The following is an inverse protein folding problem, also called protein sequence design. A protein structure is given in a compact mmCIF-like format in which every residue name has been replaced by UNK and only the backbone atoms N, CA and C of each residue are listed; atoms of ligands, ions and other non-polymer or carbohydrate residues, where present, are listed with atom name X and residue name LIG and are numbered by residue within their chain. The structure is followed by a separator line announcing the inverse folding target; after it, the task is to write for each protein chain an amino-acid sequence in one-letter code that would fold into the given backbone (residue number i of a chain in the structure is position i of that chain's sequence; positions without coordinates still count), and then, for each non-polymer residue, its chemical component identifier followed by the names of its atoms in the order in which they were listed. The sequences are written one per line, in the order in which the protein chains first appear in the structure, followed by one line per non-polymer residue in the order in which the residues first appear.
data_IF_499977135017
#
_entry.id   IF_499977135017
#
_cell.length_a   1.000
_cell.length_b   1.000
_cell.length_c   1.000
_cell.angle_alpha   90.00
_cell.angle_beta   90.00
_cell.angle_gamma   90.00
#
_symmetry.space_group_name_H-M   'P 1'
#
loop_
_entity.id
_entity.type
_entity.pdbx_description
1 polymer ?
#
# COMPACT_ATOMS: atom_id res chain seq x y z
N UNK A 1 -19.47 -20.12 1.92
CA UNK A 1 -18.75 -18.99 1.98
C UNK A 1 -19.16 -17.52 1.72
N UNK A 2 -19.20 -16.68 2.61
CA UNK A 2 -19.58 -15.27 2.10
C UNK A 2 -18.13 -14.48 1.60
N UNK A 3 -18.25 -14.40 0.29
CA UNK A 3 -17.21 -13.62 -0.64
C UNK A 3 -17.14 -12.03 -0.04
N UNK A 4 -17.57 -11.59 1.08
CA UNK A 4 -17.20 -10.97 1.70
C UNK A 4 -16.29 -10.05 3.06
N UNK A 5 -15.51 -11.12 2.97
CA UNK A 5 -14.79 -11.31 4.01
C UNK A 5 -13.51 -10.63 3.89
N UNK A 6 -12.85 -10.77 2.72
CA UNK A 6 -11.70 -10.28 2.97
C UNK A 6 -11.41 -8.64 3.08
N UNK A 7 -10.53 -8.19 4.01
CA UNK A 7 -9.85 -7.04 3.99
C UNK A 7 -9.04 -6.87 4.13
N UNK A 8 -8.78 -5.33 3.73
CA UNK A 8 -7.76 -4.54 3.70
C UNK A 8 -6.94 -3.67 4.80
N UNK A 9 -5.60 -4.32 4.94
CA UNK A 9 -5.16 -3.28 6.34
C UNK A 9 -3.89 -2.57 5.62
N UNK A 10 -3.71 -1.23 5.84
CA UNK A 10 -2.46 -0.93 5.54
C UNK A 10 -1.81 0.23 6.97
N UNK A 11 -0.47 0.45 6.46
CA UNK A 11 -0.01 0.83 7.74
C UNK A 11 0.64 2.64 7.43
N UNK A 12 0.41 3.54 8.29
CA UNK A 12 -0.22 5.09 7.68
C UNK A 12 1.24 5.24 7.31
N UNK A 13 1.59 6.17 6.56
CA UNK A 13 2.55 7.23 5.96
C UNK A 13 4.18 7.38 6.00
N UNK A 14 4.33 6.20 6.91
CA UNK A 14 6.02 6.06 6.79
C UNK A 14 6.17 4.43 7.78
N UNK A 15 6.14 3.34 6.89
CA UNK A 15 6.73 2.40 7.94
C UNK A 15 8.29 2.22 7.32
N UNK A 16 9.10 3.28 6.56
CA UNK A 16 10.52 3.27 6.52
C UNK A 16 11.25 4.17 6.88
N UNK A 17 12.78 3.97 7.91
CA UNK A 17 12.99 4.63 8.92
C UNK A 17 13.96 5.73 8.24
N UNK A 18 14.56 5.51 6.88
CA UNK A 18 14.88 6.39 5.78
C UNK A 18 13.75 8.07 6.07
N UNK A 19 12.07 7.25 5.66
CA UNK A 19 11.81 8.30 4.97
C UNK A 19 10.98 9.16 6.63
N UNK A 20 11.74 8.40 7.88
CA UNK A 20 10.21 8.91 9.10
C UNK A 20 11.83 9.74 9.83
N UNK A 21 12.85 9.66 9.22
CA UNK A 21 14.37 10.31 9.77
C UNK A 21 14.54 11.96 8.97
N UNK A 22 14.40 11.43 7.67
CA UNK A 22 14.68 12.79 6.90
C UNK A 22 13.50 13.71 6.92
N UNK A 23 11.92 13.46 7.14
CA UNK A 23 10.71 14.11 7.63
C UNK A 23 11.08 15.03 9.15
N UNK A 24 11.78 14.24 9.95
CA UNK A 24 12.02 14.84 11.66
C UNK A 24 11.36 14.12 12.55
N UNK A 25 10.84 12.80 11.94
CA UNK A 25 9.21 12.32 12.86
C UNK A 25 10.43 11.72 13.36
N UNK A 26 9.54 11.42 15.14
CA UNK A 26 9.87 10.19 15.98
C UNK A 26 9.46 9.07 15.28
N UNK A 27 10.25 7.96 15.08
CA UNK A 27 10.23 6.75 15.12
C UNK A 27 8.88 5.87 16.01
N UNK A 28 7.48 5.26 15.12
CA UNK A 28 6.41 5.32 16.09
C UNK A 28 6.69 3.73 16.94
N UNK A 29 6.29 3.67 18.46
CA UNK A 29 6.23 2.80 19.26
C UNK A 29 5.65 1.39 18.46
N UNK A 30 4.52 1.60 17.65
CA UNK A 30 3.56 0.80 17.02
C UNK A 30 2.95 1.30 15.99
N UNK A 31 2.89 0.21 14.74
CA UNK A 31 2.10 0.50 13.44
C UNK A 31 0.35 1.40 14.07
N UNK A 32 0.60 2.16 13.06
CA UNK A 32 -0.64 2.93 12.79
C UNK A 32 -1.38 2.01 11.53
N UNK A 33 -2.52 1.44 12.03
CA UNK A 33 -2.98 0.36 11.02
C UNK A 33 -4.62 1.62 10.54
N UNK A 34 -4.61 1.12 9.16
CA UNK A 34 -6.06 1.60 8.97
C UNK A 34 -6.70 0.49 7.71
N UNK A 35 -7.55 0.53 7.47
CA UNK A 35 -8.48 -0.10 6.62
C UNK A 35 -8.82 0.47 4.82
N UNK A 36 -8.76 -0.45 4.11
CA UNK A 36 -9.20 -0.04 2.32
C UNK A 36 -10.42 -0.74 2.67
N UNK A 37 -11.53 -0.24 2.10
CA UNK A 37 -12.13 -0.71 1.12
C UNK A 37 -12.53 -2.11 0.19
N UNK A 38 -12.69 -3.12 0.56
CA UNK A 38 -12.62 -4.29 -0.97
C UNK A 38 -12.40 -3.76 -2.38
N UNK A 39 -13.73 -2.63 -2.55
CA UNK A 39 -13.83 -2.45 -4.02
C UNK A 39 -12.75 -1.82 -4.48
N UNK A 40 -11.29 -1.15 -3.62
CA UNK A 40 -10.47 -0.48 -4.23
C UNK A 40 -9.49 -1.38 -4.83
N UNK A 41 -9.87 -2.89 -4.82
CA UNK A 41 -8.57 -4.01 -5.29
C UNK A 41 -8.97 -4.03 -6.23
N UNK A 42 -8.13 -3.46 -7.52
CA UNK A 42 -7.94 -4.18 -8.80
C UNK A 42 -6.56 -4.54 -9.29
N UNK A 43 -6.48 -5.43 -10.72
CA UNK A 43 -5.47 -5.82 -10.99
C UNK A 43 -4.01 -5.05 -11.68
N UNK A 44 -2.50 -5.56 -11.88
CA UNK A 44 -1.74 -4.75 -12.21
C UNK A 44 -1.38 -3.56 -13.20
N UNK A 45 -2.18 -3.66 -14.16
CA UNK A 45 -3.08 -3.05 -15.26
C UNK A 45 -4.21 -2.69 -15.60
N UNK A 46 -4.97 -2.49 -14.58
CA UNK A 46 -5.58 -1.18 -14.26
C UNK A 46 -5.33 0.11 -14.01
N UNK A 47 -6.32 0.93 -14.95
CA UNK A 47 -5.74 2.35 -14.95
C UNK A 47 -6.56 2.73 -13.68
N UNK A 48 -6.09 3.94 -12.94
CA UNK A 48 -6.00 4.89 -11.84
C UNK A 48 -7.09 5.71 -11.94
N UNK A 49 -8.73 5.84 -11.80
CA UNK A 49 -9.46 6.42 -12.19
C UNK A 49 -9.54 7.56 -10.71
N UNK A 50 -8.96 8.81 -11.22
CA UNK A 50 -8.78 10.15 -10.24
C UNK A 50 -9.90 11.11 -10.44
N UNK A 51 -10.66 11.35 -8.93
CA UNK A 51 -11.82 12.63 -9.00
C UNK A 51 -11.02 14.04 -8.74
N UNK A 52 -9.80 14.12 -8.11
CA UNK A 52 -8.78 15.09 -7.53
C UNK A 52 -7.82 15.56 -8.24
N UNK A 53 -7.44 16.89 -8.29
CA UNK A 53 -5.96 17.33 -8.88
C UNK A 53 -5.27 16.60 -7.84
N UNK A 54 -5.47 16.15 -6.63
CA UNK A 54 -4.03 15.99 -5.27
C UNK A 54 -4.46 14.32 -5.41
N UNK A 55 -4.17 13.36 -6.11
CA UNK A 55 -4.09 11.84 -6.08
C UNK A 55 -2.51 11.71 -6.34
N UNK A 56 -2.36 11.02 -4.97
CA UNK A 56 -1.09 10.88 -4.67
C UNK A 56 -0.66 9.21 -4.97
N UNK A 57 0.52 8.74 -4.84
CA UNK A 57 0.92 7.18 -5.15
C UNK A 57 1.71 7.06 -3.90
N UNK A 58 1.74 5.64 -4.07
CA UNK A 58 2.04 5.01 -2.47
C UNK A 58 2.90 3.70 -2.85
N UNK A 59 3.95 3.45 -3.20
CA UNK A 59 4.14 2.36 -3.63
C UNK A 59 4.77 1.45 -1.99
N UNK A 60 4.18 -0.27 -2.22
CA UNK A 60 4.48 -0.47 -1.18
C UNK A 60 4.13 -2.40 -1.91
N UNK A 61 5.39 -2.99 -0.49
CA UNK A 61 5.17 -4.16 -0.19
C UNK A 61 4.12 -4.87 0.01
N UNK A 62 3.18 -5.70 -0.72
CA UNK A 62 2.35 -6.25 -0.33
C UNK A 62 2.42 -7.68 0.43
N UNK A 63 1.72 -8.23 1.41
CA UNK A 63 1.41 -9.60 1.61
C UNK A 63 -0.15 -10.20 2.15
N UNK A 64 0.14 -11.28 1.24
CA UNK A 64 -1.51 -11.75 1.29
C UNK A 64 -1.46 -12.85 2.44
N UNK A 65 -2.53 -13.27 3.30
CA UNK A 65 -2.36 -14.12 4.62
C UNK A 65 -2.68 -15.48 3.31
N UNK A 66 -2.36 -16.70 3.85
CA UNK A 66 -2.68 -18.02 3.19
C UNK A 66 -3.14 -18.80 4.34
N UNK A 67 -2.90 -18.18 5.78
CA UNK A 67 -3.19 -19.21 6.72
C UNK A 67 -4.22 -18.46 7.87
N UNK A 68 -4.96 -18.75 8.47
CA UNK A 68 -5.89 -18.13 9.08
C UNK A 68 -5.26 -17.96 10.55
N UNK A 69 -5.16 -17.16 11.48
CA UNK A 69 -4.72 -17.18 12.96
C UNK A 69 -5.01 -15.85 13.60
N UNK A 70 -4.03 -16.10 14.97
CA UNK A 70 -4.85 -15.25 15.83
C UNK A 70 -3.44 -15.04 16.87
N UNK A 71 -3.11 -14.59 17.38
CA UNK A 71 -2.19 -14.51 18.25
C UNK A 71 -0.84 -14.82 17.99
N UNK A 72 -0.30 -14.87 16.89
CA UNK A 72 0.56 -15.35 15.58
C UNK A 72 2.14 -14.47 16.35
N UNK A 73 2.53 -15.65 16.63
CA UNK A 73 3.88 -15.09 17.42
C UNK A 73 4.98 -14.65 15.58
N UNK A 74 6.15 -13.62 16.11
CA UNK A 74 6.95 -13.29 15.10
C UNK A 74 7.56 -14.44 14.09
N UNK A 75 8.08 -15.25 15.36
CA UNK A 75 8.58 -16.86 14.69
C UNK A 75 7.64 -17.71 13.62
N UNK A 76 6.16 -17.89 13.59
CA UNK A 76 5.27 -18.31 13.17
C UNK A 76 4.82 -17.02 12.27
N UNK A 77 4.98 -15.94 11.65
CA UNK A 77 4.11 -15.46 10.56
C UNK A 77 4.59 -15.58 9.85
N UNK A 78 5.34 -16.10 8.96
CA UNK A 78 5.77 -16.74 7.25
C UNK A 78 4.69 -17.61 7.25
N UNK A 79 4.57 -18.60 7.70
CA UNK A 79 3.53 -19.90 7.66
C UNK A 79 2.34 -19.07 7.75
N UNK A 80 1.96 -18.35 8.00
CA UNK A 80 0.73 -17.35 7.45
C UNK A 80 0.94 -16.46 6.00
N UNK A 81 1.84 -16.54 5.72
CA UNK A 81 2.12 -15.49 4.67
C UNK A 81 1.83 -16.33 2.97
N UNK A 82 0.75 -16.40 2.21
CA UNK A 82 0.78 -17.10 0.92
C UNK A 82 1.61 -16.82 0.00
N UNK A 83 1.88 -15.09 0.09
CA UNK A 83 2.69 -14.68 -0.60
C UNK A 83 3.23 -13.04 -0.53
N UNK A 84 3.92 -13.11 -1.24
CA UNK A 84 4.60 -11.24 -1.49
C UNK A 84 4.11 -10.85 -2.83
N UNK A 85 3.47 -9.56 -3.06
CA UNK A 85 3.43 -8.92 -4.14
C UNK A 85 3.49 -7.69 -4.13
N UNK A 86 3.47 -6.71 -5.40
CA UNK A 86 3.43 -5.15 -5.46
C UNK A 86 2.45 -4.42 -5.57
N UNK A 87 2.78 -3.22 -4.75
CA UNK A 87 1.16 -2.50 -4.57
C UNK A 87 1.61 -0.78 -4.67
N UNK A 88 0.36 -0.46 -4.67
CA UNK A 88 0.47 0.82 -4.46
C UNK A 88 -1.35 1.36 -4.03
N UNK A 89 -0.55 1.91 -3.02
CA UNK A 89 -1.89 2.82 -1.32
C UNK A 89 -2.03 4.07 -2.01
N UNK A 90 -3.24 3.90 -3.32
CA UNK A 90 -2.94 5.75 -4.16
C UNK A 90 -4.01 6.44 -3.34
N UNK A 91 -4.04 7.74 -2.94
CA UNK A 91 -4.32 8.39 -1.82
C UNK A 91 -5.11 9.53 -2.71
N UNK A 92 -6.03 10.08 -1.98
CA UNK A 92 -6.38 11.42 -2.78
C UNK A 92 -6.62 12.06 -1.24
N UNK A 93 -5.84 13.20 -1.42
CA UNK A 93 -5.35 14.03 -0.19
C UNK A 93 -6.38 14.84 -0.02
N UNK A 94 -7.38 15.25 -0.84
CA UNK A 94 -8.50 16.13 -0.44
C UNK A 94 -9.57 15.81 0.47
N UNK A 95 -9.60 14.41 0.21
CA UNK A 95 -10.78 13.89 1.35
C UNK A 95 -9.79 13.03 2.70
N UNK A 96 -8.68 12.64 2.51
CA UNK A 96 -7.93 12.50 3.10
C UNK A 96 -8.11 13.55 4.75
N UNK A 97 -7.77 14.76 4.03
CA UNK A 97 -7.24 15.55 5.17
C UNK A 97 -8.54 16.75 4.66
N UNK A 98 -10.02 16.51 4.30
CA UNK A 98 -11.06 17.16 4.67
C UNK A 98 -11.36 16.95 5.87
N UNK A 99 -10.97 16.62 6.74
CA UNK A 99 -11.60 16.37 8.55
C UNK A 99 -10.35 16.66 9.20
N UNK A 100 -10.50 17.08 10.41
CA UNK A 100 -9.26 17.27 11.78
C UNK A 100 -9.90 16.18 12.97
N UNK A 101 -9.37 14.88 13.14
CA UNK A 101 -8.02 14.92 12.65
C UNK A 101 -8.31 14.27 11.32
N UNK A 102 -7.64 14.24 10.28
CA UNK A 102 -7.39 13.17 9.17
C UNK A 102 -8.07 11.98 9.04
N UNK A 103 -8.71 11.24 7.93
CA UNK A 103 -9.47 10.36 7.87
C UNK A 103 -8.99 9.36 7.15
N UNK A 104 -7.82 8.37 6.96
CA UNK A 104 -7.67 7.45 6.31
C UNK A 104 -7.96 6.89 5.18
N UNK A 105 -9.21 5.93 5.54
CA UNK A 105 -9.96 4.45 5.01
C UNK A 105 -10.52 5.24 3.94
N UNK A 106 -11.27 6.51 3.52
CA UNK A 106 -12.00 6.86 2.65
C UNK A 106 -11.28 7.44 1.37
N UNK A 107 -10.03 8.46 1.69
CA UNK A 107 -9.22 8.81 0.61
C UNK A 107 -8.40 7.82 0.08
N UNK A 108 -7.67 6.66 0.92
CA UNK A 108 -7.34 5.59 0.19
C UNK A 108 -8.56 4.35 -0.16
N UNK A 109 -9.81 4.62 -0.37
CA UNK A 109 -10.37 3.81 -0.61
C UNK A 109 -11.43 3.83 -2.31
N UNK A 110 -10.93 4.96 -2.85
CA UNK A 110 -12.04 4.79 -3.70
C UNK A 110 -11.69 3.83 -4.82
N UNK A 111 -12.55 3.57 -5.65
CA UNK A 111 -12.77 2.59 -6.95
C UNK A 111 -11.11 2.19 -7.45
N UNK A 112 -10.04 1.98 -7.62
CA UNK A 112 -9.15 1.27 -8.16
C UNK A 112 -7.85 2.36 -7.50
N UNK A 113 -8.33 2.29 -6.34
CA UNK A 113 -6.55 2.73 -5.45
C UNK A 113 -6.06 1.82 -4.80
N UNK A 114 -6.36 0.58 -4.99
CA UNK A 114 -5.32 -0.31 -5.00
C UNK A 114 -4.78 -1.64 -5.65
N UNK A 115 -4.10 -1.13 -6.62
CA UNK A 115 -3.71 -2.01 -7.33
C UNK A 115 -2.73 -3.08 -7.34
N UNK A 116 -3.38 -3.92 -7.62
CA UNK A 116 -1.61 -5.06 -6.96
C UNK A 116 -1.74 -6.27 -7.67
N UNK A 117 -0.40 -6.71 -7.71
CA UNK A 117 0.47 -8.07 -8.57
C UNK A 117 1.77 -7.74 -8.86
N UNK A 118 2.40 -7.88 -10.47
CA UNK A 118 1.65 -8.96 -11.41
C UNK A 118 1.07 -10.23 -11.06
N UNK A 119 2.02 -10.39 -9.97
CA UNK A 119 2.59 -11.82 -9.42
C UNK A 119 2.41 -11.99 -8.27
N UNK A 120 1.48 -13.17 -7.14
CA UNK A 120 1.78 -13.61 -6.04
C UNK A 120 2.90 -14.40 -5.86
N UNK A 121 4.23 -14.35 -5.47
CA UNK A 121 5.23 -14.94 -5.53
C UNK A 121 5.37 -15.20 -3.64
N UNK A 122 5.25 -16.94 -3.42
CA UNK A 122 5.90 -17.63 -2.56
C UNK A 122 6.82 -16.88 -1.72
N UNK A 123 7.49 -16.56 -0.35
CA UNK A 123 8.14 -16.17 0.14
C UNK A 123 9.66 -17.05 -0.01
N UNK A 124 9.02 -18.23 -0.14
CA UNK A 124 10.24 -19.33 -0.35
C UNK A 124 11.67 -19.28 -1.93
N UNK A 125 10.73 -18.36 -2.63
CA UNK A 125 10.60 -18.49 -4.40
C UNK A 125 11.85 -16.96 -4.22
N UNK A 126 11.84 -16.52 -3.08
CA UNK A 126 12.88 -15.21 -3.16
C UNK A 126 13.97 -15.40 -1.94
N UNK A 127 15.10 -14.65 -2.60
CA UNK A 127 16.65 -15.12 -2.07
C UNK A 127 16.41 -14.76 -0.60
N UNK A 128 16.24 -13.33 -0.64
CA UNK A 128 15.69 -12.61 0.73
C UNK A 128 14.66 -11.94 0.36
N UNK A 129 13.96 -12.73 1.16
CA UNK A 129 12.19 -12.14 1.22
C UNK A 129 12.50 -10.68 2.29
N UNK A 130 13.28 -10.09 2.99
CA UNK A 130 13.55 -9.38 3.57
C UNK A 130 14.49 -8.02 3.20
N UNK A 131 14.32 -8.00 1.92
CA UNK A 131 15.71 -7.11 1.49
C UNK A 131 14.90 -6.83 0.00
N UNK A 132 14.34 -6.88 -0.37
CA UNK A 132 13.80 -6.56 -1.76
C UNK A 132 13.86 -4.74 -2.13
N UNK A 133 14.59 -4.52 -3.66
CA UNK A 133 14.56 -3.41 -3.90
C UNK A 133 12.93 -3.19 -4.52
N UNK A 134 12.43 -1.49 -3.54
CA UNK A 134 11.88 -1.32 -4.41
C UNK A 134 11.03 0.03 -5.05
N UNK A 135 10.89 0.13 -6.32
CA UNK A 135 11.18 1.76 -7.03
C UNK A 135 9.41 2.09 -7.71
N UNK A 136 9.20 3.38 -7.56
CA UNK A 136 8.11 4.25 -7.72
C UNK A 136 8.28 5.04 -9.25
N UNK A 137 8.37 5.18 -10.28
CA UNK A 137 8.32 6.30 -11.44
C UNK A 137 6.91 7.07 -11.85
N UNK A 138 6.89 8.12 -12.18
CA UNK A 138 6.02 8.62 -12.66
C UNK A 138 6.56 9.22 -14.00
N UNK A 139 6.49 8.68 -15.31
CA UNK A 139 6.33 9.06 -16.71
C UNK A 139 7.84 8.59 -16.76
N UNK A 140 8.54 7.17 -16.40
CA UNK A 140 10.47 7.18 -16.19
C UNK A 140 10.87 7.71 -15.12
N UNK A 141 10.55 9.19 -14.42
CA UNK A 141 11.42 9.59 -13.31
C UNK A 141 11.39 8.49 -12.11
N UNK A 142 12.24 8.95 -11.33
CA UNK A 142 12.08 7.82 -9.76
C UNK A 142 11.23 8.95 -8.96
N UNK A 143 10.17 8.69 -7.99
CA UNK A 143 9.75 9.13 -7.22
C UNK A 143 10.16 8.89 -6.11
N UNK A 144 9.83 7.47 -5.77
CA UNK A 144 10.48 6.67 -4.96
C UNK A 144 11.25 5.72 -4.98
N UNK A 145 12.45 5.09 -4.39
CA UNK A 145 13.28 4.25 -4.32
C UNK A 145 13.93 4.16 -3.07
N UNK A 146 14.12 2.29 -2.90
CA UNK A 146 14.27 2.18 -0.89
C UNK A 146 14.30 0.66 -1.16
N UNK A 147 14.41 -0.27 -0.21
CA UNK A 147 14.59 -1.00 0.38
C UNK A 147 13.71 -1.75 1.12
N UNK A 148 13.23 -2.51 0.97
CA UNK A 148 12.39 -3.34 2.40
C UNK A 148 12.81 -4.14 3.77
N UNK A 149 14.33 -3.89 3.56
CA UNK A 149 15.04 -4.00 5.18
C UNK A 149 14.70 -2.69 5.77
N UNK A 150 14.56 -1.52 5.01
CA UNK A 150 14.24 -0.28 5.95
C UNK A 150 12.91 -0.03 6.61
N UNK A 151 11.82 -0.93 6.68
CA UNK A 151 11.27 -1.45 7.06
C UNK A 151 11.34 -1.27 8.55
N UNK A 152 10.04 0.15 9.23
CA UNK A 152 10.49 -0.38 10.57
C UNK A 152 9.93 -1.41 11.25
N UNK A 153 8.23 -1.80 10.65
CA UNK A 153 7.86 -2.73 11.10
C UNK A 153 7.90 -3.90 10.06
N UNK A 154 8.76 -4.67 10.05
CA UNK A 154 9.02 -6.41 9.39
C UNK A 154 7.55 -6.94 9.07
N UNK A 155 7.03 -7.68 7.78
CA UNK A 155 6.17 -8.46 7.60
C UNK A 155 5.69 -9.23 9.43
N UNK A 156 6.21 -9.79 9.58
CA UNK A 156 6.22 -10.31 11.03
C UNK A 156 5.63 -9.51 12.09
N UNK A 157 6.04 -8.38 12.44
CA UNK A 157 5.68 -7.73 13.22
C UNK A 157 4.89 -6.70 13.15
N UNK A 158 4.06 -7.02 11.79
CA UNK A 158 2.83 -6.52 11.32
C UNK A 158 2.10 -7.61 11.72
N UNK A 159 1.98 -9.13 11.21
CA UNK A 159 1.39 -9.83 11.54
C UNK A 159 0.98 -10.23 13.07
N UNK A 160 1.91 -10.29 13.74
CA UNK A 160 1.94 -10.67 15.24
C UNK A 160 1.37 -9.33 15.43
N UNK A 161 1.26 -7.98 15.61
CA UNK A 161 0.22 -6.89 16.06
C UNK A 161 -0.82 -7.07 15.65
N UNK A 162 -1.39 -7.08 14.58
CA UNK A 162 -2.96 -7.35 13.78
C UNK A 162 -3.05 -8.24 14.55
N UNK A 163 -2.39 -9.60 14.77
CA UNK A 163 -3.59 -10.63 15.12
C UNK A 163 -3.62 -10.54 16.55
N UNK A 164 -2.78 -10.14 17.34
CA UNK A 164 -3.10 -9.86 18.64
C UNK A 164 -4.84 -8.62 18.77
N UNK A 165 -5.41 -8.12 18.20
CA UNK A 165 -6.37 -6.99 17.76
C UNK A 165 -7.36 -7.95 17.32
N UNK A 166 -7.12 -8.24 16.13
CA UNK A 166 -8.05 -8.98 15.12
C UNK A 166 -7.82 -10.38 14.19
N UNK A 167 -8.47 -11.33 14.52
CA UNK A 167 -8.28 -12.50 13.67
C UNK A 167 -8.24 -12.28 11.97
N UNK A 168 -6.55 -12.71 11.88
CA UNK A 168 -6.33 -13.18 10.42
C UNK A 168 -7.05 -13.77 9.34
N UNK A 169 -7.73 -13.77 8.32
CA UNK A 169 -8.09 -14.69 7.35
C UNK A 169 -7.47 -14.96 6.19
N UNK A 170 -7.53 -15.89 5.86
CA UNK A 170 -6.80 -16.31 4.02
C UNK A 170 -7.99 -15.24 3.36
N UNK A 171 -6.68 -14.50 2.71
CA UNK A 171 -7.40 -13.74 1.45
C UNK A 171 -7.11 -12.24 2.41
N UNK A 172 -6.94 -12.02 3.21
CA UNK A 172 -6.70 -10.77 4.22
C UNK A 172 -5.31 -10.15 3.43
N UNK A 173 -5.66 -8.64 3.11
CA UNK A 173 -4.19 -8.23 2.30
C UNK A 173 -3.55 -7.51 2.89
N UNK A 174 -2.26 -7.02 3.45
CA UNK A 174 -1.67 -6.60 4.35
C UNK A 174 -0.85 -5.17 3.20
N UNK A 175 -1.27 -4.34 2.95
CA UNK A 175 0.04 -3.16 2.71
C UNK A 175 1.38 -2.82 3.34
N UNK A 176 2.41 -2.49 3.41
CA UNK A 176 3.30 -2.45 4.62
C UNK A 176 3.54 -0.91 4.80
N UNK A 177 3.26 -0.13 4.15
CA UNK A 177 3.43 1.17 3.92
C UNK A 177 4.79 1.58 2.91
N UNK A 178 4.42 2.75 2.62
CA UNK A 178 5.49 3.43 0.87
C UNK A 178 6.66 3.84 1.99
N UNK A 179 7.57 3.94 1.22
CA UNK A 179 9.11 4.59 1.30
C UNK A 179 8.81 6.21 1.18
N UNK A 180 10.02 6.98 1.14
CA UNK A 180 10.14 8.23 1.11
C UNK A 180 9.72 8.43 -0.48
N UNK A 181 9.42 10.03 -0.82
CA UNK A 181 9.04 10.22 -2.01
C UNK A 181 7.86 10.63 -2.57
N UNK A 182 6.75 10.04 -1.58
CA UNK A 182 5.31 10.51 -1.69
C UNK A 182 5.09 11.81 -1.97
N UNK A 183 4.14 11.92 -3.37
CA UNK A 183 3.92 13.59 -3.72
C UNK A 183 3.50 14.44 -3.08
N UNK A 184 3.04 14.34 -2.11
CA UNK A 184 2.08 14.95 -1.28
C UNK A 184 3.56 15.97 -0.37
N UNK A 185 4.35 15.06 -0.02
CA UNK A 185 5.80 15.89 0.52
C UNK A 185 6.22 16.88 -0.57
N UNK A 186 6.05 16.83 -1.69
CA UNK A 186 7.27 17.54 -2.53
C UNK A 186 5.60 18.62 -3.65
N UNK A 187 4.74 18.47 -3.64
CA UNK A 187 3.22 18.69 -4.09
C UNK A 187 3.27 18.12 -5.38
N UNK A 188 4.05 17.29 -5.60
CA UNK A 188 3.57 16.48 -7.04
C UNK A 188 2.72 15.36 -7.44
N UNK A 189 1.81 15.88 -7.78
CA UNK A 189 0.86 14.96 -7.89
C UNK A 189 0.07 13.78 -9.09
N UNK A 190 -0.44 13.05 -9.28
CA UNK A 190 -0.86 12.50 -10.34
C UNK A 190 -1.53 13.47 -10.67
N UNK A 191 -1.07 13.66 -12.50
CA UNK A 191 -2.10 14.18 -13.59
C UNK A 191 -3.04 13.38 -14.69
N UNK A 192 -3.59 13.46 -15.41
CA UNK A 192 -4.53 12.73 -16.56
C UNK A 192 -3.38 12.23 -17.19
N UNK A 193 -3.29 11.17 -17.82
CA UNK A 193 -2.35 10.66 -18.78
C UNK A 193 -1.22 10.09 -18.30
N UNK A 194 -0.34 10.42 -16.95
CA UNK A 194 0.42 9.96 -16.42
C UNK A 194 0.55 8.29 -16.48
N UNK A 195 1.97 8.06 -16.19
CA UNK A 195 2.08 6.43 -16.19
C UNK A 195 2.93 6.13 -15.25
N UNK A 196 2.02 5.22 -13.90
CA UNK A 196 2.90 5.19 -12.58
C UNK A 196 3.46 3.50 -12.95
N UNK A 197 4.44 3.15 -12.75
CA UNK A 197 5.27 2.21 -12.69
C UNK A 197 6.38 1.90 -11.47
N UNK A 198 5.78 0.55 -10.83
CA UNK A 198 6.28 0.41 -9.58
C UNK A 198 6.77 -0.97 -9.75
N UNK A 199 8.12 -1.21 -8.93
CA UNK A 199 8.48 -2.74 -9.88
C UNK A 199 9.46 -2.97 -8.33
N UNK A 200 8.83 -4.44 -7.58
CA UNK A 200 9.77 -4.73 -6.47
C UNK A 200 10.87 -6.00 -7.15
N UNK A 201 12.14 -5.93 -6.44
CA UNK A 201 12.11 -6.74 -7.10
C UNK A 201 12.03 -8.37 -6.70
N UNK A 202 12.18 -9.44 -7.43
CA UNK A 202 11.46 -10.58 -7.52
C UNK A 202 10.16 -10.71 -7.95
N UNK A 203 9.54 -9.42 -7.64
CA UNK A 203 8.17 -9.95 -7.79
C UNK A 203 7.74 -9.56 -8.65
N UNK A 204 8.22 -8.46 -9.78
CA UNK A 204 7.79 -7.95 -11.07
C UNK A 204 7.49 -6.31 -11.32
N UNK A 205 6.35 -5.85 -11.73
CA UNK A 205 6.52 -4.69 -12.60
C UNK A 205 5.28 -4.42 -12.39
N UNK A 206 4.01 -3.40 -12.04
CA UNK A 206 3.08 -2.87 -11.97
C UNK A 206 3.18 -1.89 -13.22
N UNK A 207 2.14 -1.30 -14.09
CA UNK A 207 2.24 0.13 -14.97
C UNK A 207 1.04 0.27 -14.89
N UNK A 208 0.34 1.40 -14.45
CA UNK A 208 -1.42 1.96 -14.25
C UNK A 208 -1.03 3.28 -14.86
N UNK A 209 -2.62 3.47 -15.97
CA UNK A 209 -2.33 4.75 -16.88
C UNK A 209 -3.40 5.63 -15.82
N UNK A 210 -3.02 6.85 -15.56
CA UNK A 210 -3.86 7.75 -14.70
C UNK A 210 -5.09 8.08 -15.10
N UNK A 211 -6.33 8.36 -15.32
CA UNK A 211 -7.36 8.92 -16.07
C UNK A 211 -8.09 9.61 -15.05
N UNK A 212 -8.87 10.93 -15.36
CA UNK A 212 -9.71 12.21 -15.33
C UNK A 212 -11.45 11.50 -15.35
N UNK A 213 -11.82 11.29 -14.01
CA UNK A 213 -13.10 10.14 -14.30
C UNK A 213 -14.16 11.64 -13.56
N UNK A 214 -15.16 11.87 -14.64
CA UNK A 214 -16.27 13.05 -13.54
C UNK A 214 -16.59 12.52 -12.74
N UNK A 215 -17.11 13.47 -11.54
CA UNK A 215 -17.96 13.15 -10.63
C UNK A 215 -19.40 12.90 -10.98
N UNK A 216 -19.75 12.03 -10.56
CA UNK A 216 -21.65 11.81 -10.68
C UNK A 216 -22.37 12.78 -9.84
N UNK A 217 -21.74 13.45 -8.94
CA UNK A 217 -22.44 14.29 -7.93
C UNK A 217 -22.45 15.43 -8.95
N UNK A 218 -23.30 15.76 -9.47
CA UNK A 218 -23.70 17.36 -9.94
C UNK A 218 -23.50 18.57 -9.48
N UNK A 219 -22.58 18.70 -8.24
CA UNK A 219 -22.07 19.64 -6.98
C UNK A 219 -20.93 20.30 -7.92
N UNK A 220 -21.37 21.22 -8.67
CA UNK A 220 -20.28 22.07 -9.38
C UNK A 220 -19.41 22.61 -8.28
N UNK A 221 -18.32 23.34 -8.42
CA UNK A 221 -17.13 23.85 -7.49
C UNK A 221 -17.59 25.31 -7.07
#
# INVERSE_FOLDING_TARGET
EDPRRQRQMCIRDSNYRNHAEEAGMEIPKVPMIFTKHTTCLVGPHRDIEMRSDHVDYEAELVAVIGKSGKDISTENAWDHIAGLCVGQDISDRVVQFAAKPPQFNLGKSFDTFGPMGPYLVSPDCLEDKNNLKIVCKVNGEIRQSDNTNDLIFDIPAIVKYLSEIVSLNVGDVIFTGPPGGVGVMEGKFLKEGDVLTTTIEGLGTMENKCKRVKNHSGVEE
#
